data_IF_813970914621
#
_entry.id   IF_813970914621
#
_cell.length_a   1.000
_cell.length_b   1.000
_cell.length_c   1.000
_cell.angle_alpha   90.00
_cell.angle_beta   90.00
_cell.angle_gamma   90.00
#
_symmetry.space_group_name_H-M   'P 1'
#
loop_
_entity.id
_entity.type
_entity.pdbx_description
1 polymer ?
#
# COMPACT_ATOMS: atom_id res chain seq x y z
N UNK A 1 49.15 -43.36 -2.44
CA UNK A 1 48.01 -42.27 -2.91
C UNK A 1 46.25 -43.10 -2.81
N UNK A 2 45.53 -42.54 -2.11
CA UNK A 2 43.93 -42.82 -1.46
C UNK A 2 43.87 -42.08 -0.60
N UNK A 3 43.58 -40.82 -0.01
CA UNK A 3 43.32 -40.53 1.18
C UNK A 3 42.92 -38.91 1.19
N UNK A 4 42.60 -38.84 0.43
CA UNK A 4 42.21 -37.12 -0.10
C UNK A 4 41.39 -36.61 -0.59
N UNK A 5 39.98 -37.70 -1.25
CA UNK A 5 39.29 -37.35 -2.11
C UNK A 5 38.07 -37.23 -1.85
N UNK A 6 38.15 -37.49 -0.47
CA UNK A 6 36.47 -37.74 0.73
C UNK A 6 35.98 -36.91 1.27
N UNK A 7 37.08 -35.46 1.84
CA UNK A 7 36.65 -34.07 2.41
C UNK A 7 36.30 -33.27 1.26
N UNK A 8 36.04 -33.35 0.32
CA UNK A 8 35.43 -31.85 -0.34
C UNK A 8 34.11 -32.36 -0.74
N UNK A 9 33.62 -33.16 -0.74
CA UNK A 9 31.96 -33.64 -1.27
C UNK A 9 31.14 -33.08 0.01
N UNK A 10 31.63 -33.11 1.22
CA UNK A 10 30.39 -32.89 2.19
C UNK A 10 30.43 -31.40 2.69
N UNK A 11 31.35 -30.64 2.47
CA UNK A 11 31.28 -28.81 2.39
C UNK A 11 30.52 -28.08 1.84
N UNK A 12 30.05 -29.05 0.11
CA UNK A 12 29.24 -28.74 -0.61
C UNK A 12 27.44 -28.44 -0.53
N UNK A 13 26.98 -29.40 0.22
CA UNK A 13 26.03 -29.84 0.65
C UNK A 13 24.80 -29.11 1.69
N UNK A 14 26.08 -27.76 2.47
CA UNK A 14 25.31 -26.78 3.32
C UNK A 14 24.65 -25.94 3.09
N UNK A 15 24.80 -25.55 1.53
CA UNK A 15 24.21 -24.24 1.06
C UNK A 15 23.11 -23.73 0.05
N UNK A 16 22.46 -25.15 0.30
CA UNK A 16 21.37 -25.39 -0.47
C UNK A 16 19.62 -25.22 0.58
N UNK A 17 20.55 -24.49 2.13
CA UNK A 17 18.64 -24.22 2.50
C UNK A 17 18.79 -22.40 2.80
N UNK A 18 18.31 -22.21 1.72
CA UNK A 18 17.80 -20.62 1.67
C UNK A 18 16.86 -20.11 0.85
N UNK A 19 15.38 -21.12 1.00
CA UNK A 19 14.37 -21.18 0.67
C UNK A 19 13.37 -22.03 1.83
N UNK A 20 13.88 -22.65 2.92
CA UNK A 20 12.74 -22.70 3.71
C UNK A 20 11.45 -22.05 3.84
N UNK A 21 10.43 -22.23 3.17
CA UNK A 21 9.02 -21.77 3.98
C UNK A 21 8.87 -22.23 5.37
N UNK A 22 8.66 -20.69 6.12
CA UNK A 22 8.72 -21.16 7.86
C UNK A 22 7.03 -21.62 7.70
N UNK A 23 7.50 -22.59 8.65
CA UNK A 23 6.47 -23.97 9.15
C UNK A 23 4.69 -22.70 9.71
N UNK A 24 4.01 -23.40 9.71
CA UNK A 24 2.86 -23.05 10.16
C UNK A 24 2.39 -23.43 11.37
N UNK A 25 1.87 -23.47 12.28
CA UNK A 25 1.53 -23.89 13.93
C UNK A 25 0.50 -25.29 13.93
N UNK A 26 0.28 -26.70 13.74
CA UNK A 26 -0.64 -26.96 14.02
C UNK A 26 -1.97 -26.76 14.27
N UNK A 27 -3.00 -27.04 13.65
CA UNK A 27 -4.51 -26.70 13.84
C UNK A 27 -4.93 -27.33 15.09
N UNK A 28 -4.42 -26.89 16.45
CA UNK A 28 -5.29 -27.37 17.72
C UNK A 28 -6.75 -26.41 17.70
N UNK A 29 -7.73 -26.85 18.43
CA UNK A 29 -8.79 -25.91 18.85
C UNK A 29 -8.35 -24.69 19.58
N UNK A 30 -7.51 -24.88 20.18
CA UNK A 30 -6.93 -23.59 20.61
C UNK A 30 -5.92 -22.60 19.58
N UNK A 31 -5.47 -22.76 18.82
CA UNK A 31 -5.01 -22.33 17.87
C UNK A 31 -6.00 -22.10 16.52
N UNK A 32 -7.29 -22.32 16.82
CA UNK A 32 -7.85 -21.74 15.78
C UNK A 32 -8.88 -21.13 16.06
N UNK A 33 -9.32 -20.62 17.33
CA UNK A 33 -9.81 -19.74 18.50
C UNK A 33 -8.75 -18.53 18.51
N UNK A 34 -7.57 -18.60 18.61
CA UNK A 34 -6.48 -17.23 18.57
C UNK A 34 -6.34 -16.68 16.97
N UNK A 35 -6.43 -17.93 16.29
CA UNK A 35 -6.63 -17.22 14.81
C UNK A 35 -7.95 -16.39 14.21
N UNK A 36 -8.77 -17.28 14.71
CA UNK A 36 -10.50 -16.58 14.86
C UNK A 36 -10.67 -14.94 15.44
N UNK A 37 -10.34 -14.63 16.79
CA UNK A 37 -10.39 -13.96 17.71
C UNK A 37 -9.04 -12.52 16.65
N UNK A 38 -7.67 -13.03 16.24
CA UNK A 38 -7.71 -12.35 15.44
C UNK A 38 -8.07 -11.50 14.47
N UNK A 39 -8.76 -11.93 13.94
CA UNK A 39 -9.20 -12.11 12.38
C UNK A 39 -10.81 -10.98 12.79
N UNK A 40 -10.72 -10.93 13.92
CA UNK A 40 -12.55 -10.17 14.61
C UNK A 40 -11.42 -8.79 15.08
N UNK A 41 -10.87 -8.88 16.06
CA UNK A 41 -10.00 -7.49 15.99
C UNK A 41 -9.40 -7.22 14.81
N UNK A 42 -8.92 -7.37 13.83
CA UNK A 42 -8.77 -6.81 12.19
C UNK A 42 -10.09 -5.93 11.61
N UNK A 43 -10.97 -7.26 11.91
CA UNK A 43 -12.19 -6.52 11.65
C UNK A 43 -13.06 -5.38 12.55
N UNK A 44 -12.87 -5.39 13.66
CA UNK A 44 -13.00 -4.59 14.99
C UNK A 44 -12.38 -3.00 14.33
N UNK A 45 -10.51 -3.21 14.08
CA UNK A 45 -10.31 -2.02 13.66
C UNK A 45 -10.68 -0.86 12.18
N UNK A 46 -11.28 -1.76 11.52
CA UNK A 46 -11.77 -1.31 10.48
C UNK A 46 -13.63 -0.81 10.82
N UNK A 47 -14.08 -1.26 10.89
CA UNK A 47 -15.12 -0.70 11.46
C UNK A 47 -15.42 0.64 12.46
N UNK A 48 -14.66 0.90 13.16
CA UNK A 48 -14.59 2.13 14.23
C UNK A 48 -13.59 3.68 13.23
N UNK A 49 -12.83 3.22 12.62
CA UNK A 49 -12.32 4.28 11.47
C UNK A 49 -13.32 5.56 11.27
N UNK A 50 -13.41 6.55 11.82
CA UNK A 50 -13.82 7.95 11.27
C UNK A 50 -13.84 8.30 10.10
N UNK A 51 -14.68 8.33 9.04
CA UNK A 51 -14.46 9.56 7.86
C UNK A 51 -14.19 10.67 8.54
N UNK A 52 -13.36 10.67 8.92
CA UNK A 52 -12.95 12.21 9.48
C UNK A 52 -11.84 13.00 8.23
N UNK A 53 -12.11 14.51 8.02
CA UNK A 53 -11.31 14.53 7.30
C UNK A 53 -9.92 14.55 7.95
N UNK A 54 -9.21 14.66 7.20
CA UNK A 54 -7.16 14.69 7.04
C UNK A 54 -6.25 14.91 5.97
N UNK A 55 -5.65 15.67 6.40
CA UNK A 55 -4.55 16.18 5.37
C UNK A 55 -3.09 15.24 5.76
N UNK A 56 -2.38 14.42 5.28
CA UNK A 56 -1.30 13.63 4.92
C UNK A 56 0.46 14.68 4.66
N UNK A 57 0.98 14.88 5.06
CA UNK A 57 2.07 15.38 4.22
C UNK A 57 3.27 13.75 4.38
N UNK A 58 3.29 13.40 3.18
CA UNK A 58 4.14 12.36 2.77
C UNK A 58 5.33 12.30 1.82
N UNK A 59 6.08 11.57 2.30
CA UNK A 59 7.83 11.47 1.37
C UNK A 59 7.34 10.37 0.47
N UNK A 60 7.86 9.98 -0.63
CA UNK A 60 7.67 8.89 -1.35
C UNK A 60 9.44 8.68 -2.23
N UNK A 61 9.44 7.63 -2.19
CA UNK A 61 10.29 7.14 -2.57
C UNK A 61 10.26 5.93 -3.31
N UNK A 62 10.51 5.63 -4.87
CA UNK A 62 10.62 4.62 -5.87
C UNK A 62 11.01 4.90 -6.78
N UNK A 63 10.92 3.98 -7.24
CA UNK A 63 12.18 3.42 -8.74
C UNK A 63 12.44 1.93 -8.97
N UNK A 64 13.13 1.68 -9.10
CA UNK A 64 14.12 0.65 -8.86
C UNK A 64 15.40 0.29 -8.39
N UNK A 65 15.51 -0.85 -8.06
CA UNK A 65 16.69 -0.60 -6.89
C UNK A 65 18.05 -0.15 -7.68
N UNK A 66 18.61 0.39 -6.62
CA UNK A 66 20.01 1.49 -7.12
C UNK A 66 19.41 2.49 -7.70
N UNK A 67 18.20 3.04 -8.47
CA UNK A 67 17.84 4.04 -8.64
C UNK A 67 16.74 4.57 -8.75
N UNK A 68 16.05 5.02 -7.75
CA UNK A 68 15.24 5.33 -6.96
C UNK A 68 15.12 6.87 -6.93
N UNK A 69 13.93 7.79 -7.12
CA UNK A 69 13.75 9.25 -7.19
C UNK A 69 13.01 9.40 -5.92
N UNK A 70 13.18 10.49 -5.07
CA UNK A 70 12.04 11.18 -4.12
C UNK A 70 11.26 12.09 -4.56
N UNK A 71 9.73 11.86 -4.04
CA UNK A 71 9.03 13.05 -3.70
C UNK A 71 8.17 13.17 -2.73
N UNK A 72 7.82 14.23 -2.36
CA UNK A 72 7.31 14.91 -1.41
C UNK A 72 5.84 15.09 -1.82
N UNK A 73 4.33 14.64 -1.08
CA UNK A 73 3.33 14.55 -1.13
C UNK A 73 2.61 15.32 -0.34
N UNK A 74 0.78 15.61 -0.98
CA UNK A 74 0.08 16.42 0.16
C UNK A 74 -0.67 15.40 -0.58
N UNK A 75 -1.54 14.41 0.49
CA UNK A 75 -2.41 13.85 0.48
C UNK A 75 -3.87 14.43 1.55
N UNK A 76 -4.85 14.95 1.10
CA UNK A 76 -6.23 15.43 1.56
C UNK A 76 -7.30 14.76 0.95
N UNK A 77 -8.05 14.24 1.95
CA UNK A 77 -9.50 13.40 2.27
C UNK A 77 -10.53 14.52 2.79
N UNK A 78 -12.08 14.35 2.01
CA UNK A 78 -13.10 14.85 2.94
C UNK A 78 -13.60 13.55 2.89
N UNK A 79 -13.39 12.62 4.06
CA UNK A 79 -14.13 11.22 3.35
C UNK A 79 -13.90 10.56 2.01
N UNK A 80 -14.11 9.28 2.27
CA UNK A 80 -13.95 8.58 1.10
C UNK A 80 -14.23 8.80 -0.79
N UNK A 81 -15.21 10.36 -0.59
CA UNK A 81 -15.84 10.97 -1.52
C UNK A 81 -14.90 11.62 -2.53
N UNK A 82 -13.78 12.57 -1.79
CA UNK A 82 -13.14 13.55 -2.88
C UNK A 82 -11.84 13.32 -1.90
N UNK A 83 -10.79 12.93 -3.17
CA UNK A 83 -9.59 12.56 -2.14
C UNK A 83 -8.66 13.68 -3.41
N UNK A 84 -7.65 13.84 -2.80
CA UNK A 84 -6.65 15.25 -3.62
C UNK A 84 -5.22 14.79 -3.15
N UNK A 85 -4.47 14.52 -4.25
CA UNK A 85 -3.00 14.44 -3.91
C UNK A 85 -2.32 15.35 -4.69
N UNK A 86 -1.41 16.22 -4.35
CA UNK A 86 -0.01 16.99 -4.82
C UNK A 86 1.13 16.74 -4.67
N UNK A 87 1.95 16.16 -6.01
CA UNK A 87 3.38 15.70 -5.61
C UNK A 87 4.27 16.66 -6.25
N UNK A 88 4.62 17.27 -5.18
CA UNK A 88 5.80 17.98 -5.50
C UNK A 88 7.71 17.39 -5.73
N UNK A 89 8.07 17.88 -6.03
CA UNK A 89 9.48 17.25 -6.57
C UNK A 89 10.71 18.67 -6.34
N UNK A 90 11.92 18.79 -5.73
CA UNK A 90 12.56 19.43 -5.51
C UNK A 90 12.55 20.25 -4.19
N UNK A 91 12.74 21.58 -4.55
CA UNK A 91 12.02 22.75 -4.01
C UNK A 91 10.96 23.15 -3.66
N UNK A 92 10.03 22.28 -3.98
CA UNK A 92 8.65 22.53 -4.06
C UNK A 92 7.57 22.74 -5.15
N UNK A 93 8.66 22.28 -6.36
CA UNK A 93 7.76 22.31 -7.70
C UNK A 93 6.44 21.63 -7.71
N UNK A 94 5.66 21.75 -8.27
CA UNK A 94 4.30 20.48 -8.22
C UNK A 94 4.67 20.29 -9.28
N UNK A 95 4.76 18.75 -9.59
CA UNK A 95 5.29 17.72 -10.89
C UNK A 95 3.44 16.92 -11.17
N UNK A 96 2.50 16.83 -10.65
CA UNK A 96 1.52 16.22 -10.42
C UNK A 96 0.26 17.00 -9.38
N UNK A 97 -0.67 17.06 -9.45
CA UNK A 97 -2.34 17.17 -9.26
C UNK A 97 -3.07 16.19 -9.26
N UNK A 98 -3.66 15.41 -8.35
CA UNK A 98 -4.60 14.03 -8.73
C UNK A 98 -5.60 14.51 -7.99
N UNK A 99 -7.02 14.44 -8.37
CA UNK A 99 -7.77 14.41 -7.96
C UNK A 99 -8.92 12.92 -8.23
N UNK A 100 -9.45 12.47 -6.93
CA UNK A 100 -10.58 11.69 -7.51
C UNK A 100 -11.77 11.88 -6.86
N UNK A 101 -12.96 11.77 -7.12
CA UNK A 101 -13.98 12.21 -6.81
C UNK A 101 -15.39 11.53 -7.52
N UNK A 102 -16.17 10.22 -6.83
CA UNK A 102 -16.36 9.16 -6.75
C UNK A 102 -15.67 8.44 -8.23
N UNK A 103 -16.53 8.84 -9.36
CA UNK A 103 -16.17 8.21 -10.95
C UNK A 103 -14.94 8.94 -11.51
N UNK A 104 -14.92 10.18 -11.04
CA UNK A 104 -14.45 11.14 -11.55
C UNK A 104 -12.81 10.73 -11.32
N UNK A 105 -11.58 10.78 -11.94
CA UNK A 105 -10.36 11.03 -11.82
C UNK A 105 -9.45 11.69 -12.72
N UNK A 106 -8.96 12.64 -12.09
CA UNK A 106 -8.01 13.94 -12.66
C UNK A 106 -6.82 13.68 -12.52
N UNK A 107 -5.93 13.95 -13.25
CA UNK A 107 -4.43 14.10 -13.22
C UNK A 107 -4.00 14.98 -13.86
N UNK A 108 -3.39 16.37 -13.54
CA UNK A 108 -2.92 17.06 -14.10
C UNK A 108 -1.24 17.55 -13.54
N UNK A 109 -0.53 17.24 -14.91
CA UNK A 109 0.88 17.16 -15.14
C UNK A 109 1.50 18.62 -15.51
N UNK A 110 1.73 19.91 -14.56
CA UNK A 110 2.43 21.09 -14.67
C UNK A 110 3.51 21.16 -15.57
N UNK A 111 4.63 20.03 -15.31
CA UNK A 111 5.47 20.04 -16.33
C UNK A 111 5.46 18.92 -17.47
N UNK A 112 4.32 18.87 -17.81
CA UNK A 112 4.06 18.38 -19.12
C UNK A 112 2.37 19.39 -20.03
N UNK A 113 2.12 20.59 -18.95
CA UNK A 113 0.94 21.22 -19.46
C UNK A 113 -0.18 20.39 -19.94
N UNK A 114 -0.01 19.04 -19.33
CA UNK A 114 -1.43 18.69 -19.86
C UNK A 114 -2.35 17.82 -18.37
N UNK A 115 -3.73 17.96 -18.66
CA UNK A 115 -4.64 17.16 -18.00
C UNK A 115 -5.02 15.60 -18.53
N UNK A 116 -5.63 15.02 -17.34
CA UNK A 116 -5.66 13.36 -18.14
C UNK A 116 -6.81 13.48 -17.21
N UNK A 117 -8.14 13.02 -17.79
CA UNK A 117 -9.04 12.15 -16.94
C UNK A 117 -9.62 10.88 -17.52
N UNK A 118 -10.03 10.36 -16.25
CA UNK A 118 -10.54 9.01 -16.36
C UNK A 118 -12.41 9.34 -15.73
N UNK A 119 -13.16 8.53 -16.29
CA UNK A 119 -14.48 8.66 -16.12
C UNK A 119 -14.92 6.94 -15.91
N UNK A 120 -15.60 6.55 -14.71
CA UNK A 120 -16.05 4.95 -14.75
C UNK A 120 -15.94 4.33 -13.50
N UNK A 121 -16.65 3.52 -13.38
CA UNK A 121 -16.79 2.71 -12.02
C UNK A 121 -15.12 1.81 -11.40
N UNK A 122 -14.60 1.69 -12.70
CA UNK A 122 -13.33 1.46 -12.23
C UNK A 122 -12.33 2.45 -11.23
N UNK A 123 -11.63 2.29 -10.72
CA UNK A 123 -11.02 3.34 -10.11
C UNK A 123 -9.16 2.43 -10.33
N UNK A 124 -8.44 3.56 -11.12
CA UNK A 124 -7.60 3.15 -11.60
C UNK A 124 -5.98 3.90 -10.51
N UNK A 125 -5.68 2.80 -10.37
CA UNK A 125 -4.11 2.74 -9.88
C UNK A 125 -3.37 4.17 -9.82
N UNK A 126 -2.84 4.08 -8.94
CA UNK A 126 -1.95 5.29 -8.63
C UNK A 126 -0.80 4.71 -9.59
N UNK A 127 -0.92 5.16 -10.97
CA UNK A 127 0.50 5.48 -11.72
C UNK A 127 0.90 6.91 -12.14
N UNK A 128 0.21 7.30 -11.47
CA UNK A 128 0.78 8.91 -11.71
C UNK A 128 2.10 9.19 -10.39
N UNK A 129 3.33 9.55 -11.01
CA UNK A 129 4.28 9.61 -10.05
C UNK A 129 4.56 8.65 -8.67
N UNK A 130 3.83 7.21 -8.42
CA UNK A 130 4.22 6.57 -7.85
C UNK A 130 3.50 5.34 -7.57
N UNK A 131 4.12 4.49 -7.78
CA UNK A 131 4.17 2.76 -8.03
C UNK A 131 3.40 2.31 -7.12
N UNK A 132 2.26 2.37 -6.59
CA UNK A 132 1.70 1.64 -5.86
C UNK A 132 0.72 0.72 -5.72
N UNK A 133 0.37 -0.64 -5.53
CA UNK A 133 -0.40 -1.36 -5.95
C UNK A 133 -1.77 -1.24 -5.32
N UNK A 134 -2.75 -0.08 -5.49
CA UNK A 134 -3.49 0.64 -4.17
C UNK A 134 -3.83 1.80 -5.81
N UNK A 135 -5.49 1.93 -5.49
CA UNK A 135 -5.84 2.97 -6.02
C UNK A 135 -5.55 4.33 -4.76
N UNK A 136 -6.32 5.65 -5.10
CA UNK A 136 -6.28 6.53 -4.28
C UNK A 136 -6.80 6.08 -3.03
N UNK A 137 -8.77 5.92 -2.94
CA UNK A 137 -9.20 5.60 -1.80
C UNK A 137 -8.62 4.29 -1.31
N UNK A 138 -7.61 3.14 -1.68
CA UNK A 138 -6.94 2.05 -0.72
C UNK A 138 -5.90 2.57 -0.01
N UNK A 139 -5.63 3.42 -0.72
CA UNK A 139 -4.35 3.97 0.03
C UNK A 139 -4.79 5.01 0.81
N UNK A 140 -5.69 5.68 0.59
CA UNK A 140 -6.35 6.38 1.69
C UNK A 140 -6.95 5.80 2.74
N UNK A 141 -7.40 4.37 3.07
CA UNK A 141 -8.34 3.65 3.66
C UNK A 141 -6.92 3.26 4.43
N UNK A 142 -5.94 2.57 3.77
CA UNK A 142 -4.81 1.93 4.76
C UNK A 142 -4.24 2.79 5.82
N UNK A 143 -4.08 4.15 4.96
CA UNK A 143 -3.03 5.08 5.94
C UNK A 143 -3.39 5.46 6.69
N UNK A 144 -5.35 5.43 6.69
CA UNK A 144 -6.27 5.95 8.14
C UNK A 144 -6.67 5.07 8.96
N UNK A 145 -6.19 3.67 8.36
CA UNK A 145 -6.68 2.80 9.34
C UNK A 145 -7.80 1.62 9.03
N UNK A 146 -8.75 1.94 8.24
CA UNK A 146 -10.02 1.47 7.76
C UNK A 146 -9.18 0.18 6.63
N UNK A 147 -8.49 -0.80 7.65
CA UNK A 147 -8.00 -1.74 6.84
C UNK A 147 -8.38 -2.84 6.43
N UNK A 148 -10.04 -3.06 6.55
CA UNK A 148 -11.13 -4.41 5.91
C UNK A 148 -12.11 -3.44 4.51
N UNK A 149 -11.35 -2.31 4.68
CA UNK A 149 -11.74 -1.39 3.21
C UNK A 149 -11.00 -1.43 2.01
N UNK A 150 -9.96 -2.17 2.36
CA UNK A 150 -8.76 -2.39 1.42
C UNK A 150 -8.48 -3.57 1.67
N UNK A 151 -8.44 -4.91 2.62
CA UNK A 151 -8.17 -6.12 1.94
C UNK A 151 -9.31 -7.05 2.23
N UNK A 152 -10.63 -6.55 2.16
CA UNK A 152 -11.73 -6.78 2.40
C UNK A 152 -12.19 -7.49 3.84
N UNK A 153 -13.70 -8.32 3.83
CA UNK A 153 -14.23 -9.10 5.32
C UNK A 153 -13.68 -10.61 5.01
N UNK A 154 -13.21 -11.06 4.01
CA UNK A 154 -13.68 -12.44 4.05
C UNK A 154 -12.12 -13.29 3.79
N UNK A 155 -11.77 -14.04 3.64
CA UNK A 155 -10.22 -15.23 3.69
C UNK A 155 -11.02 -16.40 3.48
N UNK A 156 -9.79 -17.29 2.83
CA UNK A 156 -10.26 -18.72 2.37
C UNK A 156 -9.92 -19.69 2.88
N UNK A 157 -8.28 -19.40 4.07
CA UNK A 157 -7.39 -19.80 4.43
C UNK A 157 -6.73 -19.15 5.48
N UNK A 158 -6.80 -19.33 6.65
CA UNK A 158 -5.85 -18.73 7.78
C UNK A 158 -4.71 -19.77 8.79
N UNK A 159 -3.83 -19.42 8.57
CA UNK A 159 -2.51 -20.39 9.92
C UNK A 159 -1.98 -19.18 10.79
N UNK A 160 -1.93 -19.56 11.64
CA UNK A 160 -0.92 -18.94 12.60
C UNK A 160 0.78 -19.43 12.50
N UNK A 161 1.62 -18.03 12.55
CA UNK A 161 2.88 -18.61 12.19
C UNK A 161 3.63 -18.10 13.30
N UNK A 162 5.19 -18.74 13.90
CA UNK A 162 5.78 -18.13 15.06
C UNK A 162 5.76 -17.33 14.76
N UNK A 163 6.19 -16.20 16.06
CA UNK A 163 6.26 -14.88 16.38
C UNK A 163 4.53 -13.78 16.96
N UNK A 164 3.99 -14.93 17.02
CA UNK A 164 2.43 -14.77 17.35
C UNK A 164 1.76 -13.99 16.16
N UNK A 165 2.11 -14.15 14.71
CA UNK A 165 1.81 -13.47 13.49
C UNK A 165 0.45 -14.52 13.08
N UNK A 166 -0.21 -14.27 12.34
CA UNK A 166 -1.49 -14.72 11.62
C UNK A 166 -1.47 -14.39 9.98
N UNK A 167 -1.50 -15.68 9.10
CA UNK A 167 -1.41 -15.37 7.91
C UNK A 167 -3.06 -15.62 7.69
N UNK A 168 -3.43 -15.16 6.40
CA UNK A 168 -5.06 -15.43 5.89
C UNK A 168 -5.08 -15.15 4.49
N UNK A 169 -5.31 -16.09 3.76
CA UNK A 169 -5.73 -16.11 2.31
C UNK A 169 -6.82 -15.08 2.13
N UNK A 170 -6.66 -13.94 1.45
CA UNK A 170 -7.72 -13.08 1.51
C UNK A 170 -8.66 -13.36 -0.53
N UNK A 171 -10.35 -12.65 -0.39
CA UNK A 171 -11.03 -13.48 -1.06
C UNK A 171 -10.85 -11.60 -2.11
N UNK A 172 -11.28 -11.42 -3.26
CA UNK A 172 -11.55 -10.55 -3.88
C UNK A 172 -10.15 -9.91 -4.38
N UNK A 173 -10.83 -8.63 -4.65
CA UNK A 173 -9.58 -7.45 -4.93
C UNK A 173 -9.01 -6.55 -3.77
N UNK A 174 -7.87 -6.23 -3.22
CA UNK A 174 -6.78 -6.80 -4.18
C UNK A 174 -6.48 -8.31 -3.76
N UNK A 175 -7.22 -9.04 -2.84
CA UNK A 175 -7.23 -10.86 -2.29
C UNK A 175 -5.22 -10.66 -2.04
N UNK A 176 -4.52 -11.45 -2.34
CA UNK A 176 -3.51 -12.15 -2.22
C UNK A 176 -3.21 -12.97 -0.36
N UNK A 177 -2.31 -12.63 -0.15
CA UNK A 177 -1.66 -12.99 1.76
C UNK A 177 -1.87 -12.20 2.48
N UNK A 178 -2.20 -11.40 3.71
CA UNK A 178 -2.44 -10.52 4.84
C UNK A 178 -1.99 -11.45 6.14
N UNK A 179 -0.66 -10.83 6.31
CA UNK A 179 -0.31 -11.03 7.58
C UNK A 179 -0.49 -10.15 8.67
N UNK A 180 -1.01 -10.19 9.74
CA UNK A 180 -1.68 -9.86 10.38
C UNK A 180 -0.51 -9.95 12.47
N UNK A 181 -0.57 -9.29 13.04
CA UNK A 181 0.04 -9.29 14.28
C UNK A 181 -0.67 -9.43 15.78
N UNK A 182 -0.01 -9.80 16.55
CA UNK A 182 -1.29 -9.51 17.97
C UNK A 182 -2.73 -8.73 17.98
N UNK A 183 -2.37 -7.58 17.54
CA UNK A 183 -3.65 -6.80 18.06
C UNK A 183 -4.70 -6.79 16.48
N UNK A 184 -4.20 -7.43 15.54
CA UNK A 184 -5.17 -7.77 14.57
C UNK A 184 -4.57 -6.21 13.44
N UNK A 185 -3.35 -6.27 13.66
CA UNK A 185 -2.90 -5.36 12.89
C UNK A 185 -1.94 -5.50 11.46
N UNK A 186 -2.62 -5.05 10.09
CA UNK A 186 -1.86 -5.29 8.80
C UNK A 186 -0.13 -5.21 8.88
N UNK A 187 0.50 -6.15 9.16
CA UNK A 187 2.08 -5.83 9.43
C UNK A 187 2.84 -6.08 8.00
N UNK A 188 2.31 -7.36 7.25
CA UNK A 188 2.61 -7.38 5.62
C UNK A 188 1.60 -8.12 4.98
N UNK A 189 1.77 -7.96 3.54
CA UNK A 189 0.79 -8.29 2.56
C UNK A 189 1.42 -8.64 1.19
N UNK A 190 0.91 -9.72 0.97
CA UNK A 190 1.38 -10.25 -0.46
C UNK A 190 0.41 -10.41 -1.72
N UNK A 191 0.67 -9.66 -2.72
CA UNK A 191 0.14 -9.98 -3.93
C UNK A 191 -0.51 -11.29 -3.89
N UNK A 192 -1.78 -11.87 -5.00
CA UNK A 192 -1.80 -12.80 -5.39
C UNK A 192 -1.61 -12.85 -6.79
N UNK A 193 -0.27 -13.39 -6.72
CA UNK A 193 0.62 -13.47 -8.13
C UNK A 193 0.97 -14.89 -8.15
N UNK A 194 0.96 -15.18 -10.00
CA UNK A 194 1.12 -16.35 -10.51
C UNK A 194 3.22 -16.43 -9.88
N UNK A 195 2.85 -17.61 -9.26
CA UNK A 195 4.08 -17.88 -8.41
C UNK A 195 5.27 -17.14 -7.90
N UNK A 196 4.24 -16.56 -7.14
CA UNK A 196 4.99 -15.62 -6.40
C UNK A 196 5.38 -14.36 -7.09
N UNK A 197 5.18 -14.07 -8.18
CA UNK A 197 5.74 -12.62 -8.92
C UNK A 197 4.60 -11.67 -8.58
N UNK A 198 4.72 -10.74 -7.84
CA UNK A 198 3.95 -9.56 -7.45
C UNK A 198 4.22 -8.52 -6.66
N UNK A 199 3.74 -7.68 -5.86
CA UNK A 199 4.15 -6.99 -4.68
C UNK A 199 4.08 -7.39 -3.33
N UNK A 200 4.62 -7.43 -2.73
CA UNK A 200 4.71 -7.46 -1.31
C UNK A 200 5.12 -5.89 -0.67
N UNK A 201 3.96 -6.02 0.12
CA UNK A 201 4.15 -4.41 1.29
C UNK A 201 4.34 -5.03 2.81
N UNK A 202 5.35 -4.24 4.03
CA UNK A 202 5.40 -4.06 5.00
C UNK A 202 4.87 -3.18 5.14
N UNK A 203 4.54 -2.67 6.89
CA UNK A 203 3.93 -1.51 7.54
C UNK A 203 4.44 -1.70 8.29
N UNK A 204 4.86 -0.84 8.82
CA UNK A 204 5.51 -0.06 10.36
C UNK A 204 4.19 1.03 10.69
N UNK A 205 4.18 1.35 12.35
CA UNK A 205 2.92 2.43 12.55
C UNK A 205 3.82 3.24 13.11
N UNK A 206 2.99 3.98 13.77
CA UNK A 206 3.25 5.19 14.70
C UNK A 206 2.86 4.63 15.98
N UNK A 207 3.26 5.26 17.06
CA UNK A 207 2.83 5.40 18.56
C UNK A 207 2.06 5.79 19.01
N UNK A 208 0.49 6.03 17.76
CA UNK A 208 -0.53 6.65 18.55
C UNK A 208 -1.35 5.51 19.01
N UNK A 209 -2.72 5.89 19.47
CA UNK A 209 -3.18 5.17 19.76
C UNK A 209 -4.84 5.36 19.36
N UNK A 210 -5.43 4.21 18.54
CA UNK A 210 -4.86 3.02 18.05
C UNK A 210 -4.03 3.16 17.04
N UNK A 211 -3.12 2.90 16.66
CA UNK A 211 -2.13 3.00 16.13
C UNK A 211 -2.17 2.98 14.39
N UNK A 212 -0.98 4.41 13.65
CA UNK A 212 -2.00 4.45 12.57
C UNK A 212 -0.18 3.98 11.72
N UNK A 213 -0.52 3.64 10.24
CA UNK A 213 0.75 3.34 9.56
C UNK A 213 1.66 4.91 9.22
N UNK A 214 2.84 4.23 9.49
CA UNK A 214 3.35 5.52 9.45
C UNK A 214 4.60 4.98 8.17
N UNK A 215 4.60 4.19 7.97
CA UNK A 215 5.99 3.54 6.99
C UNK A 215 5.32 2.45 6.04
N UNK A 216 5.36 2.44 5.10
CA UNK A 216 5.14 1.39 3.82
C UNK A 216 5.92 1.32 3.31
N UNK A 217 6.70 -0.27 3.42
CA UNK A 217 7.68 -0.72 2.24
C UNK A 217 6.78 -1.54 1.19
N UNK A 218 7.17 -1.39 -0.20
CA UNK A 218 6.84 -2.00 -0.99
C UNK A 218 7.79 -2.33 -1.64
N UNK A 219 7.97 -4.00 -2.40
CA UNK A 219 8.89 -4.50 -3.31
C UNK A 219 7.86 -4.93 -3.97
N UNK A 220 8.70 -4.95 -5.58
CA UNK A 220 8.09 -6.11 -6.59
C UNK A 220 8.38 -6.82 -6.72
N UNK A 221 8.45 -8.38 -7.41
CA UNK A 221 9.33 -9.27 -7.76
C UNK A 221 9.95 -8.84 -9.31
N UNK A 222 10.04 -7.72 -9.70
CA UNK A 222 10.67 -7.34 -10.96
C UNK A 222 11.64 -6.33 -10.52
N UNK A 223 12.04 -5.57 -9.41
CA UNK A 223 13.11 -4.74 -8.97
C UNK A 223 12.52 -3.68 -8.98
N UNK A 224 11.19 -3.40 -8.86
CA UNK A 224 10.43 -2.25 -8.60
C UNK A 224 10.21 -2.04 -7.22
N UNK A 225 10.39 -0.81 -6.64
CA UNK A 225 10.23 0.05 -5.60
C UNK A 225 9.67 0.81 -4.81
N UNK A 226 9.01 0.90 -3.74
CA UNK A 226 8.48 2.06 -3.58
C UNK A 226 8.40 2.50 -1.98
N UNK A 227 8.85 3.45 -1.26
CA UNK A 227 8.57 3.64 -0.01
C UNK A 227 7.62 4.92 0.29
N UNK A 228 6.39 4.27 0.83
CA UNK A 228 5.51 5.68 1.57
C UNK A 228 5.68 5.79 3.31
N UNK A 229 6.18 7.01 3.42
CA UNK A 229 6.97 7.71 4.79
C UNK A 229 5.93 8.70 5.09
N UNK A 230 5.11 8.70 5.95
CA UNK A 230 4.54 9.50 6.34
C UNK A 230 5.08 10.76 7.56
N UNK A 231 4.82 11.53 7.65
CA UNK A 231 6.11 12.81 8.04
C UNK A 231 5.02 13.46 8.67
N UNK A 232 3.75 14.00 8.43
CA UNK A 232 3.03 14.85 9.26
C UNK A 232 1.56 14.42 9.02
N UNK A 233 0.63 14.13 9.67
CA UNK A 233 -0.97 14.05 10.30
C UNK A 233 -1.41 14.97 10.73
N UNK A 234 -2.69 16.08 10.07
CA UNK A 234 -2.92 16.77 10.14
C UNK A 234 -4.62 15.84 10.38
N UNK A 235 -5.24 16.61 11.20
CA UNK A 235 -6.70 16.17 11.23
C UNK A 235 -7.92 17.48 11.58
N UNK A 236 -8.02 17.92 11.11
CA UNK A 236 -8.59 19.62 10.81
C UNK A 236 -9.71 19.13 11.40
N UNK A 237 -10.58 20.16 11.87
CA UNK A 237 -11.97 20.04 13.05
C UNK A 237 -12.91 20.32 12.18
N UNK A 238 -12.95 21.03 10.83
CA UNK A 238 -13.58 20.50 9.74
C UNK A 238 -13.33 20.23 8.47
N UNK A 239 -14.21 20.08 7.80
CA UNK A 239 -13.86 19.41 6.21
C UNK A 239 -13.57 20.30 5.47
N UNK A 240 -12.45 20.38 4.45
CA UNK A 240 -11.65 21.28 3.70
C UNK A 240 -12.86 21.77 2.80
N UNK A 241 -13.01 23.05 2.12
CA UNK A 241 -14.01 23.48 1.48
C UNK A 241 -13.95 23.02 0.42
N UNK A 242 -15.06 23.34 -0.65
CA UNK A 242 -14.47 22.32 -2.61
C UNK A 242 -13.45 23.47 -3.08
N UNK A 243 -13.18 24.68 -2.92
CA UNK A 243 -12.21 25.05 -3.38
C UNK A 243 -10.90 24.66 -2.98
N UNK A 244 -10.78 23.95 -1.62
CA UNK A 244 -9.54 23.17 -1.38
C UNK A 244 -9.40 22.30 -1.86
N UNK A 245 -10.34 21.50 -2.31
CA UNK A 245 -10.46 19.99 -2.80
C UNK A 245 -10.62 20.03 -4.60
N UNK A 246 -10.75 21.16 -4.99
CA UNK A 246 -10.84 21.36 -6.68
C UNK A 246 -9.25 21.62 -7.15
N UNK A 247 -9.14 20.98 -8.33
CA UNK A 247 -7.78 21.23 -9.01
C UNK A 247 -8.39 22.37 -9.78
N UNK A 248 -8.15 23.46 -9.99
CA UNK A 248 -7.56 24.35 -10.84
C UNK A 248 -6.75 24.05 -11.79
N UNK A 249 -7.40 24.17 -13.29
CA UNK A 249 -6.75 23.58 -14.59
C UNK A 249 -6.11 24.61 -15.34
N UNK A 250 -5.20 25.38 -15.53
CA UNK A 250 -4.99 26.95 -16.69
C UNK A 250 -5.86 26.67 -17.78
N UNK A 251 -6.60 27.77 -18.52
CA UNK A 251 -6.94 27.86 -19.86
C UNK A 251 -5.81 27.57 -20.93
N UNK A 252 -6.24 26.87 -21.47
CA UNK A 252 -5.51 26.30 -23.03
C UNK A 252 -4.80 24.68 -22.79
N UNK A 253 -4.83 24.39 -21.40
CA UNK A 253 -4.15 23.02 -21.35
C UNK A 253 -5.14 21.86 -21.89
N UNK A 254 -4.72 21.12 -22.17
CA UNK A 254 -5.03 19.77 -23.29
C UNK A 254 -5.71 18.96 -22.24
N UNK A 255 -7.27 18.55 -22.18
CA UNK A 255 -7.68 17.87 -21.55
C UNK A 255 -8.00 16.06 -22.37
N UNK A 256 -7.17 15.06 -22.03
CA UNK A 256 -6.80 13.85 -22.30
C UNK A 256 -7.08 12.96 -21.80
N UNK A 257 -7.87 11.88 -22.13
CA UNK A 257 -7.58 10.56 -21.14
C UNK A 257 -7.15 9.95 -20.94
N UNK A 258 -7.51 9.35 -19.64
CA UNK A 258 -5.97 8.82 -18.68
C UNK A 258 -5.33 7.41 -19.82
N UNK A 259 -5.85 6.87 -20.66
CA UNK A 259 -5.40 5.79 -21.36
C UNK A 259 -3.66 6.43 -22.12
N UNK A 260 -3.87 7.97 -22.38
CA UNK A 260 -2.53 8.35 -23.08
C UNK A 260 -1.49 8.82 -22.23
N UNK A 261 -1.78 8.72 -20.53
CA UNK A 261 -0.72 9.16 -19.74
C UNK A 261 0.03 8.39 -20.02
N UNK A 262 1.59 8.86 -19.98
CA UNK A 262 2.97 7.72 -19.89
C UNK A 262 3.48 8.55 -18.79
N UNK A 263 3.93 7.46 -18.19
CA UNK A 263 4.99 7.97 -17.16
C UNK A 263 6.34 8.68 -17.19
N UNK A 264 6.61 9.80 -17.06
CA UNK A 264 8.42 10.27 -17.29
C UNK A 264 9.36 9.14 -16.66
#
# INVERSE_FOLDING_TARGET
MKKIFVLCCICSLALLAACARQPSLDMTPENQARLEERWQAFSALGQHSPLAPYRLQMSLRFGTEGDTRRVTALFWGNSQRRLRLDVMAGVGATVAKILEDGQHFLVYSPTDNKAYFYQGAAKPLLQVGVPVPFNLEHLADLLNGRYSAVFGKNFTTGHLMPGDLAQYTLEGTPGGVLTLDQAGLPVAWSEKGDSGKGWKMEVAYDNTTPPLPQRLNLVHSNGKRAIVLIKDREKPAAPFTDGQMTLSIPEGVPLLPLAKYRQP
#
